data_IF_013337103704
#
_entry.id   IF_013337103704
#
_cell.length_a   1.000
_cell.length_b   1.000
_cell.length_c   1.000
_cell.angle_alpha   90.00
_cell.angle_beta   90.00
_cell.angle_gamma   90.00
#
_symmetry.space_group_name_H-M   'P 1'
#
loop_
_entity.id
_entity.type
_entity.pdbx_description
1 polymer ?
#
# COMPACT_ATOMS: atom_id res chain seq x y z
N UNK A 1 -10.17 -0.35 -5.83
CA UNK A 1 -10.07 -0.97 -7.22
C UNK A 1 -11.26 -1.44 -7.95
N UNK A 2 -11.91 -2.32 -7.21
CA UNK A 2 -12.44 -3.47 -7.59
C UNK A 2 -13.70 -3.19 -8.46
N UNK A 3 -14.46 -2.30 -7.57
CA UNK A 3 -15.90 -1.30 -8.80
C UNK A 3 -15.67 -1.03 -10.21
N UNK A 4 -14.63 -0.65 -10.58
CA UNK A 4 -14.27 0.04 -11.83
C UNK A 4 -14.05 -0.61 -12.86
N UNK A 5 -13.12 -1.82 -12.41
CA UNK A 5 -12.66 -3.13 -13.23
C UNK A 5 -14.27 -3.73 -13.48
N UNK A 6 -14.71 -4.28 -12.13
CA UNK A 6 -15.87 -5.09 -12.60
C UNK A 6 -16.56 -4.40 -13.71
N UNK A 7 -17.37 -3.07 -13.29
CA UNK A 7 -17.60 -2.36 -14.56
C UNK A 7 -17.35 -2.02 -16.05
N UNK A 8 -16.03 -2.01 -16.12
CA UNK A 8 -15.33 -2.52 -17.36
C UNK A 8 -15.23 -3.80 -17.84
N UNK A 9 -15.92 -5.00 -17.37
CA UNK A 9 -15.49 -5.99 -17.86
C UNK A 9 -16.65 -6.24 -18.73
N UNK A 10 -16.72 -6.84 -19.97
CA UNK A 10 -17.84 -7.29 -20.86
C UNK A 10 -18.43 -8.45 -20.37
N UNK A 11 -17.84 -9.31 -19.60
CA UNK A 11 -19.17 -10.12 -18.13
C UNK A 11 -18.37 -9.82 -17.20
N UNK A 12 -19.15 -8.97 -16.45
CA UNK A 12 -19.18 -9.01 -15.03
C UNK A 12 -18.67 -10.32 -14.37
N UNK A 13 -20.03 -11.74 -14.35
CA UNK A 13 -19.88 -12.42 -13.66
C UNK A 13 -18.68 -13.51 -13.49
N UNK A 14 -17.68 -12.88 -14.85
CA UNK A 14 -16.63 -14.26 -14.72
C UNK A 14 -15.74 -13.15 -13.97
N UNK A 15 -16.20 -12.40 -12.94
CA UNK A 15 -15.21 -11.52 -11.90
C UNK A 15 -14.06 -12.07 -11.33
N UNK A 16 -15.03 -13.28 -11.00
CA UNK A 16 -14.36 -14.14 -9.33
C UNK A 16 -13.27 -14.85 -9.95
N UNK A 17 -13.59 -15.71 -11.12
CA UNK A 17 -12.60 -16.43 -12.48
C UNK A 17 -10.56 -15.43 -12.58
N UNK A 18 -11.21 -14.47 -12.55
CA UNK A 18 -10.21 -13.45 -13.40
C UNK A 18 -9.40 -13.30 -11.71
N UNK A 19 -10.16 -12.82 -10.92
CA UNK A 19 -9.58 -12.74 -9.45
C UNK A 19 -8.73 -13.71 -8.87
N UNK A 20 -9.66 -14.78 -8.96
CA UNK A 20 -8.42 -16.37 -8.37
C UNK A 20 -7.44 -16.69 -9.25
N UNK A 21 -7.81 -16.50 -10.71
CA UNK A 21 -6.34 -16.84 -11.22
C UNK A 21 -5.06 -15.77 -11.24
N UNK A 22 -5.73 -14.41 -11.12
CA UNK A 22 -4.68 -13.26 -10.72
C UNK A 22 -4.72 -13.21 -9.69
N UNK A 23 -4.64 -13.36 -8.25
CA UNK A 23 -4.22 -14.16 -6.98
C UNK A 23 -3.05 -15.55 -6.92
N UNK A 24 -3.20 -16.43 -7.67
CA UNK A 24 -2.33 -17.44 -8.05
C UNK A 24 -1.28 -16.75 -8.68
N UNK A 25 -1.50 -16.24 -9.67
CA UNK A 25 -0.03 -15.62 -10.28
C UNK A 25 0.36 -14.71 -9.77
N UNK A 26 0.05 -14.07 -8.49
CA UNK A 26 0.50 -13.06 -7.97
C UNK A 26 1.07 -13.69 -7.11
N UNK A 27 0.87 -15.24 -6.23
CA UNK A 27 1.31 -15.51 -5.08
C UNK A 27 2.37 -16.53 -5.52
N UNK A 28 2.21 -17.13 -6.82
CA UNK A 28 3.32 -18.07 -7.23
C UNK A 28 4.63 -17.20 -7.34
N UNK A 29 4.61 -16.25 -8.12
CA UNK A 29 5.30 -15.45 -8.12
C UNK A 29 6.11 -14.31 -7.17
N UNK A 30 5.57 -13.92 -6.01
CA UNK A 30 6.09 -13.23 -4.61
C UNK A 30 6.75 -14.93 -4.30
N UNK A 31 6.19 -15.92 -3.46
CA UNK A 31 6.34 -17.14 -3.23
C UNK A 31 8.02 -17.63 -4.19
N UNK A 32 7.76 -17.64 -5.63
CA UNK A 32 9.46 -18.19 -5.99
C UNK A 32 10.48 -17.10 -5.57
N UNK A 33 9.91 -15.77 -6.21
CA UNK A 33 10.84 -14.77 -5.65
C UNK A 33 11.39 -14.50 -4.54
N UNK A 34 10.60 -14.66 -3.37
CA UNK A 34 10.88 -14.83 -1.90
C UNK A 34 11.91 -16.05 -1.59
N UNK A 35 11.47 -17.51 -2.24
CA UNK A 35 12.36 -18.21 -1.90
C UNK A 35 13.53 -18.18 -2.49
N UNK A 36 13.45 -18.12 -3.88
CA UNK A 36 14.77 -17.64 -4.45
C UNK A 36 15.97 -16.53 -3.65
N UNK A 37 15.45 -15.56 -3.07
CA UNK A 37 15.93 -14.59 -2.97
C UNK A 37 16.74 -15.22 -1.61
N UNK A 38 15.80 -15.89 -0.53
CA UNK A 38 16.04 -16.09 0.75
C UNK A 38 17.11 -17.29 0.71
N UNK A 39 16.94 -18.17 -0.78
CA UNK A 39 17.99 -19.36 -0.40
C UNK A 39 19.43 -18.07 -1.16
N UNK A 40 19.28 -17.41 -1.42
CA UNK A 40 21.16 -16.64 -1.66
C UNK A 40 21.67 -15.71 -0.40
N UNK A 41 20.62 -14.78 -0.24
CA UNK A 41 20.96 -13.77 1.09
C UNK A 41 20.80 -14.64 2.10
N UNK A 42 19.94 -15.56 2.27
CA UNK A 42 19.58 -15.94 3.98
C UNK A 42 19.18 -14.70 4.97
N UNK A 43 19.73 -14.45 6.08
CA UNK A 43 19.14 -13.60 6.81
C UNK A 43 19.72 -12.14 6.59
N UNK A 44 20.86 -12.09 5.79
CA UNK A 44 21.50 -10.81 5.05
C UNK A 44 20.79 -9.74 4.39
N UNK A 45 19.45 -10.40 3.80
CA UNK A 45 18.45 -9.60 2.87
C UNK A 45 18.27 -8.30 3.19
N UNK A 46 18.78 -7.32 2.23
CA UNK A 46 18.68 -5.72 2.87
C UNK A 46 17.35 -5.86 2.10
N UNK A 47 16.37 -4.47 2.91
CA UNK A 47 15.28 -4.21 2.16
C UNK A 47 15.73 -2.39 1.27
N UNK A 48 15.01 -2.02 -0.20
CA UNK A 48 14.84 -3.17 -0.63
C UNK A 48 15.57 -4.27 -1.20
N UNK A 49 15.45 -5.47 -1.61
CA UNK A 49 15.67 -6.81 -1.97
C UNK A 49 16.96 -6.34 -2.74
N UNK A 50 16.94 -5.10 -3.36
CA UNK A 50 17.60 -5.31 -4.99
C UNK A 50 19.18 -4.59 -4.14
N UNK A 51 19.46 -4.03 -2.35
CA UNK A 51 20.00 -3.71 -2.04
C UNK A 51 21.10 -4.95 -1.86
N UNK A 52 20.26 -6.49 -2.11
CA UNK A 52 21.80 -7.16 -1.59
C UNK A 52 22.32 -7.84 -2.39
N UNK A 53 22.18 -7.10 -3.56
CA UNK A 53 23.15 -7.45 -5.04
C UNK A 53 24.18 -6.60 -5.49
N UNK A 54 25.33 -7.12 -5.99
CA UNK A 54 26.75 -6.59 -6.26
C UNK A 54 26.20 -5.30 -6.43
N UNK A 55 27.44 -4.26 -6.05
CA UNK A 55 26.95 -3.13 -6.95
C UNK A 55 26.88 -2.45 -8.20
N UNK A 56 27.31 -3.22 -9.37
CA UNK A 56 27.04 -2.64 -10.66
C UNK A 56 25.32 -3.60 -10.72
N UNK A 57 25.27 -4.64 -10.22
CA UNK A 57 23.66 -5.23 -10.64
C UNK A 57 22.79 -4.60 -9.88
N UNK A 58 22.80 -4.10 -8.42
CA UNK A 58 22.01 -2.81 -7.73
C UNK A 58 21.98 -2.20 -8.51
N UNK A 59 22.93 -1.24 -8.98
CA UNK A 59 22.34 0.08 -9.61
C UNK A 59 21.85 -0.42 -11.06
N UNK A 60 22.07 -0.93 -11.54
CA UNK A 60 21.15 -1.77 -13.31
C UNK A 60 19.39 -1.82 -12.63
N UNK A 61 19.45 -2.50 -11.63
CA UNK A 61 18.05 -3.26 -10.85
C UNK A 61 17.19 -2.05 -10.39
N UNK A 62 17.73 -1.12 -9.88
CA UNK A 62 17.21 0.36 -9.61
C UNK A 62 16.75 1.16 -11.04
N UNK A 63 17.57 1.07 -11.69
CA UNK A 63 17.78 1.90 -12.71
C UNK A 63 16.61 1.95 -13.61
N UNK A 64 16.43 0.14 -14.22
CA UNK A 64 15.18 -0.46 -14.46
C UNK A 64 13.76 -0.61 -13.79
N UNK A 65 13.53 -0.10 -12.30
CA UNK A 65 12.70 -0.04 -11.72
C UNK A 65 12.33 1.17 -11.55
N UNK A 66 12.90 1.86 -11.47
CA UNK A 66 12.89 3.70 -11.33
C UNK A 66 11.96 4.30 -12.57
N UNK A 67 12.25 4.12 -13.79
CA UNK A 67 10.57 4.21 -14.50
C UNK A 67 9.16 3.35 -14.35
N UNK A 68 9.04 2.70 -13.36
CA UNK A 68 8.04 1.89 -13.51
C UNK A 68 7.56 2.10 -12.09
N UNK A 69 8.99 2.75 -10.56
CA UNK A 69 8.01 3.18 -9.32
C UNK A 69 7.45 4.79 -9.75
N UNK A 70 8.60 5.63 -10.55
CA UNK A 70 7.91 7.05 -11.05
C UNK A 70 6.64 6.82 -11.12
N UNK A 71 6.41 6.46 -12.56
CA UNK A 71 4.88 6.47 -12.89
C UNK A 71 3.60 5.42 -12.52
N UNK A 72 4.14 3.99 -11.15
CA UNK A 72 2.87 3.29 -10.39
C UNK A 72 2.78 4.65 -9.46
N UNK A 73 3.69 5.48 -8.93
CA UNK A 73 3.17 6.52 -7.56
C UNK A 73 2.74 7.60 -8.84
N UNK A 74 3.28 8.25 -9.46
CA UNK A 74 2.08 9.41 -10.15
C UNK A 74 0.90 9.31 -10.59
N UNK A 75 0.82 8.11 -11.15
CA UNK A 75 -0.82 7.25 -11.00
C UNK A 75 -1.76 7.64 -10.11
N UNK A 76 -0.63 6.91 -8.78
CA UNK A 76 -2.04 7.26 -7.38
C UNK A 76 -1.90 8.06 -6.85
N UNK A 77 -0.57 9.04 -6.95
CA UNK A 77 -0.97 11.14 -7.04
C UNK A 77 -2.24 11.37 -7.22
N UNK A 78 -1.96 10.98 -9.17
CA UNK A 78 -3.05 11.64 -9.55
C UNK A 78 -4.37 11.24 -9.77
N UNK A 79 -5.09 10.43 -9.36
CA UNK A 79 -6.15 9.66 -8.90
C UNK A 79 -6.62 10.16 -7.50
N UNK A 80 -5.47 9.60 -6.57
CA UNK A 80 -6.19 10.93 -5.46
C UNK A 80 -6.34 12.33 -5.54
N UNK A 81 -5.48 12.81 -6.34
CA UNK A 81 -5.93 14.26 -6.31
C UNK A 81 -6.87 14.67 -7.44
N UNK A 82 -6.96 14.15 -8.07
CA UNK A 82 -8.81 14.24 -9.26
C UNK A 82 -9.61 13.84 -8.53
N UNK A 83 -9.71 12.68 -7.80
CA UNK A 83 -10.77 12.15 -6.75
C UNK A 83 -10.83 13.43 -6.10
N UNK A 84 -9.95 14.24 -5.43
CA UNK A 84 -10.36 15.10 -4.55
C UNK A 84 -10.85 16.80 -5.38
N UNK A 85 -9.97 16.96 -6.42
CA UNK A 85 -10.18 18.13 -7.63
C UNK A 85 -11.61 17.83 -8.03
N UNK A 86 -12.15 16.64 -8.62
CA UNK A 86 -13.45 16.66 -9.08
C UNK A 86 -14.78 16.99 -7.74
N UNK A 87 -14.18 16.54 -6.16
CA UNK A 87 -14.93 16.88 -5.07
C UNK A 87 -15.10 18.38 -4.77
N UNK A 88 -14.24 18.89 -4.54
CA UNK A 88 -14.18 20.35 -4.38
C UNK A 88 -14.66 21.20 -5.30
N UNK A 89 -14.57 20.97 -7.01
CA UNK A 89 -15.15 21.14 -8.24
C UNK A 89 -16.40 21.21 -8.77
N UNK A 90 -16.62 20.42 -7.59
CA UNK A 90 -18.28 19.39 -8.26
C UNK A 90 -19.27 20.37 -8.02
N UNK A 91 -19.98 20.42 -9.35
CA UNK A 91 -21.14 21.64 -9.84
C UNK A 91 -20.72 23.13 -10.06
N UNK A 92 -19.60 22.94 -10.26
CA UNK A 92 -18.93 24.55 -10.44
C UNK A 92 -18.23 24.51 -12.33
N UNK A 93 -18.54 25.90 -12.79
CA UNK A 93 -18.21 25.47 -14.23
C UNK A 93 -16.54 25.79 -14.49
N UNK A 94 -15.95 25.89 -13.58
CA UNK A 94 -14.58 25.62 -12.92
C UNK A 94 -14.15 24.34 -13.23
N UNK A 95 -14.83 23.54 -13.34
CA UNK A 95 -14.65 21.84 -13.15
C UNK A 95 -13.75 21.67 -14.80
N UNK A 96 -14.22 22.30 -15.64
CA UNK A 96 -13.97 22.05 -16.95
C UNK A 96 -13.50 23.62 -17.50
N UNK A 97 -13.60 24.51 -17.20
CA UNK A 97 -13.50 26.10 -17.67
C UNK A 97 -12.01 26.10 -17.70
N UNK A 98 -10.68 26.68 -18.64
CA UNK A 98 -9.31 26.75 -18.20
C UNK A 98 -9.55 28.16 -17.48
N UNK A 99 -9.71 27.99 -16.08
CA UNK A 99 -9.82 29.46 -15.26
C UNK A 99 -8.35 29.13 -14.20
N UNK A 100 -8.28 30.59 -13.37
CA UNK A 100 -7.37 30.49 -12.21
C UNK A 100 -7.62 29.58 -11.57
N UNK A 101 -9.03 29.19 -10.91
CA UNK A 101 -9.81 28.47 -10.26
C UNK A 101 -8.79 26.98 -10.41
N UNK A 102 -9.29 26.81 -11.49
CA UNK A 102 -8.89 25.61 -12.02
C UNK A 102 -7.63 25.07 -11.86
N UNK A 103 -6.90 25.61 -12.05
CA UNK A 103 -5.19 25.60 -12.24
C UNK A 103 -4.64 25.49 -10.57
N UNK A 104 -5.27 26.41 -10.03
CA UNK A 104 -4.48 26.85 -8.80
C UNK A 104 -5.08 25.99 -7.68
N UNK A 105 -6.19 25.37 -7.83
CA UNK A 105 -6.75 24.38 -7.53
C UNK A 105 -5.85 22.91 -7.79
N UNK A 106 -6.14 22.23 -8.91
CA UNK A 106 -5.35 21.43 -9.01
C UNK A 106 -3.83 21.35 -8.74
N UNK A 107 -2.94 22.01 -9.04
CA UNK A 107 -1.96 22.37 -8.75
C UNK A 107 -1.58 22.72 -7.57
N UNK A 108 -2.37 22.98 -6.58
CA UNK A 108 -2.56 22.93 -5.07
C UNK A 108 -2.86 21.57 -4.21
N UNK A 109 -3.58 21.22 -4.71
CA UNK A 109 -3.71 20.02 -4.31
C UNK A 109 -2.97 18.68 -4.39
N UNK A 110 -1.99 18.93 -5.81
CA UNK A 110 -0.94 18.12 -6.04
C UNK A 110 0.10 18.13 -5.31
N UNK A 111 0.40 19.28 -5.26
CA UNK A 111 1.46 20.13 -4.08
C UNK A 111 1.37 19.84 -2.76
N UNK A 112 0.11 19.87 -2.27
CA UNK A 112 -0.41 19.32 -1.18
C UNK A 112 -0.07 18.03 -0.39
N UNK A 113 -0.67 16.87 -1.65
CA UNK A 113 -0.96 15.87 -1.57
C UNK A 113 1.00 15.13 -2.07
N UNK A 114 1.59 15.66 -2.82
CA UNK A 114 3.02 15.46 -2.72
C UNK A 114 3.93 16.08 -1.26
N UNK A 115 3.84 16.90 -1.06
CA UNK A 115 4.04 17.53 -0.02
C UNK A 115 3.58 17.08 1.51
N UNK A 116 2.60 15.91 1.47
CA UNK A 116 2.43 15.70 2.88
C UNK A 116 3.17 14.23 2.56
N UNK A 117 3.27 13.44 1.72
CA UNK A 117 3.57 12.65 1.33
C UNK A 117 5.33 12.35 1.78
N UNK A 118 5.77 13.64 1.47
CA UNK A 118 7.47 13.73 1.19
C UNK A 118 7.40 13.89 2.43
N UNK A 119 6.90 14.71 3.61
CA UNK A 119 7.05 14.96 4.99
C UNK A 119 6.66 13.68 5.82
N UNK A 120 5.88 12.65 5.15
CA UNK A 120 5.55 10.84 5.60
C UNK A 120 6.95 9.99 5.48
N UNK A 121 7.43 10.56 4.60
CA UNK A 121 8.41 9.39 3.90
C UNK A 121 9.94 9.97 4.78
N UNK A 122 9.83 11.26 5.32
CA UNK A 122 11.27 11.57 5.90
C UNK A 122 10.87 11.48 7.66
N UNK A 123 9.73 11.41 7.77
CA UNK A 123 9.43 11.36 9.19
C UNK A 123 9.85 9.65 9.72
N UNK A 124 9.72 8.82 8.71
CA UNK A 124 10.09 7.17 9.04
C UNK A 124 10.76 6.94 7.60
N UNK A 125 12.32 6.88 8.12
CA UNK A 125 13.57 7.14 7.11
C UNK A 125 13.42 5.75 7.02
N UNK A 126 12.54 4.50 7.09
CA UNK A 126 13.12 2.65 7.54
C UNK A 126 11.64 2.29 6.36
N UNK A 127 11.99 2.00 5.60
CA UNK A 127 10.99 1.34 4.07
C UNK A 127 9.74 0.86 4.67
N UNK A 128 10.83 -0.09 5.79
CA UNK A 128 9.70 -1.94 6.51
C UNK A 128 8.72 -1.34 7.61
N UNK A 129 9.74 -0.07 8.19
CA UNK A 129 8.67 0.81 8.83
C UNK A 129 7.29 1.58 7.98
N UNK A 130 7.38 2.24 7.32
CA UNK A 130 6.79 2.84 6.36
C UNK A 130 5.58 1.59 5.47
N UNK A 131 6.15 0.27 5.14
CA UNK A 131 5.39 -0.57 4.98
C UNK A 131 4.56 -0.96 5.91
N UNK A 132 4.96 -1.31 7.04
CA UNK A 132 4.12 -2.05 8.17
C UNK A 132 3.03 -0.81 8.47
N UNK A 133 3.24 0.18 8.75
CA UNK A 133 1.93 1.64 9.08
C UNK A 133 1.33 1.32 8.22
N UNK A 134 1.78 1.80 6.57
CA UNK A 134 0.57 1.94 5.63
C UNK A 134 -0.05 0.18 5.65
N UNK A 135 0.02 -0.71 5.79
CA UNK A 135 -0.03 -1.97 6.16
C UNK A 135 -1.33 -2.26 6.85
N UNK A 136 -1.11 -1.87 8.25
CA UNK A 136 -1.87 -1.81 9.37
C UNK A 136 -3.00 -0.45 9.35
N UNK A 137 -2.98 0.59 8.76
CA UNK A 137 -3.74 1.71 9.23
C UNK A 137 -5.21 1.85 7.38
N UNK A 138 -3.80 1.24 6.24
CA UNK A 138 -4.98 1.66 5.04
C UNK A 138 -5.07 0.24 4.64
N UNK A 139 -4.02 -0.83 4.37
CA UNK A 139 -4.67 -2.41 3.52
C UNK A 139 -5.28 -2.94 4.71
N UNK A 140 -4.97 -3.11 6.10
CA UNK A 140 -5.83 -4.10 7.50
C UNK A 140 -7.59 -3.91 6.68
N UNK A 141 -8.34 -2.36 7.47
CA UNK A 141 -9.17 -1.80 7.02
C UNK A 141 -9.85 -2.27 5.42
N UNK A 142 -9.47 -1.86 4.70
CA UNK A 142 -9.16 -1.72 3.04
C UNK A 142 -9.83 -3.13 2.60
N UNK A 143 -9.01 -3.91 2.91
CA UNK A 143 -9.14 -5.58 2.55
C UNK A 143 -9.38 -6.28 3.06
N UNK A 144 -9.53 -6.24 4.75
CA UNK A 144 -10.40 -6.94 5.79
C UNK A 144 -11.67 -6.74 6.75
N UNK A 145 -11.50 -5.51 6.99
CA UNK A 145 -12.66 -4.80 8.37
C UNK A 145 -13.39 -4.52 7.53
N UNK A 146 -14.08 -3.49 6.30
CA UNK A 146 -15.06 -2.49 5.50
C UNK A 146 -15.40 -3.94 4.76
N UNK A 147 -14.78 -5.23 3.72
CA UNK A 147 -15.62 -5.90 2.51
C UNK A 147 -16.02 -7.13 4.24
N UNK A 148 -15.65 -7.95 4.63
CA UNK A 148 -16.06 -8.13 6.01
C UNK A 148 -17.92 -7.40 6.37
N UNK A 149 -17.44 -6.10 6.91
CA UNK A 149 -18.32 -5.55 7.37
C UNK A 149 -19.71 -5.57 6.59
N UNK A 150 -19.49 -5.05 5.11
CA UNK A 150 -20.36 -4.48 3.98
C UNK A 150 -20.85 -6.19 3.86
N UNK A 151 -20.17 -7.25 3.98
CA UNK A 151 -20.81 -8.71 3.31
C UNK A 151 -21.93 -9.27 4.69
N UNK A 152 -21.65 -8.80 5.98
CA UNK A 152 -22.14 -8.95 7.21
C UNK A 152 -23.32 -8.12 6.94
N UNK A 153 -23.26 -6.75 6.05
CA UNK A 153 -24.47 -6.13 6.01
C UNK A 153 -25.49 -6.89 5.19
N UNK A 154 -25.10 -7.09 4.24
CA UNK A 154 -25.70 -7.85 3.39
C UNK A 154 -26.41 -9.30 3.13
N UNK A 155 -25.89 -9.78 4.15
CA UNK A 155 -26.27 -11.60 4.63
C UNK A 155 -26.42 -11.63 6.28
N UNK A 156 -27.13 -10.52 6.66
CA UNK A 156 -27.60 -10.22 8.76
C UNK A 156 -28.18 -11.60 8.22
N UNK A 157 -29.39 -12.11 7.88
CA UNK A 157 -30.01 -13.29 8.09
C UNK A 157 -29.40 -14.46 8.21
N UNK A 158 -27.89 -14.62 7.92
CA UNK A 158 -27.17 -15.64 7.93
C UNK A 158 -26.59 -16.04 9.56
N UNK A 159 -26.82 -15.28 10.37
CA UNK A 159 -26.97 -15.23 11.75
C UNK A 159 -27.56 -16.01 12.59
N UNK A 160 -28.95 -16.32 12.02
CA UNK A 160 -30.19 -16.78 12.70
C UNK A 160 -30.33 -17.99 11.41
N UNK A 161 -29.49 -18.44 10.31
CA UNK A 161 -30.11 -19.20 9.42
C UNK A 161 -29.30 -20.86 9.68
N UNK A 162 -29.29 -21.99 8.13
CA UNK A 162 -28.58 -23.38 8.61
C UNK A 162 -27.28 -23.58 9.47
N UNK A 163 -26.26 -24.31 10.04
CA UNK A 163 -25.19 -23.93 10.81
C UNK A 163 -24.25 -24.22 9.45
N UNK A 164 -24.52 -24.05 8.12
CA UNK A 164 -23.34 -23.53 7.15
C UNK A 164 -23.41 -22.20 7.48
N UNK A 165 -24.66 -21.34 7.27
CA UNK A 165 -24.95 -20.31 7.35
C UNK A 165 -24.28 -19.39 8.23
N UNK A 166 -24.54 -19.53 9.38
CA UNK A 166 -23.43 -19.25 10.26
C UNK A 166 -22.33 -19.43 10.16
N UNK A 167 -21.95 -20.63 10.04
CA UNK A 167 -20.41 -20.88 9.96
C UNK A 167 -19.70 -19.74 9.17
N UNK A 168 -20.37 -19.45 8.03
CA UNK A 168 -20.02 -18.31 6.79
C UNK A 168 -20.20 -16.50 7.84
N UNK A 169 -20.88 -16.80 8.90
CA UNK A 169 -21.47 -15.81 9.02
C UNK A 169 -20.09 -15.59 10.53
N UNK A 170 -19.88 -16.65 11.09
CA UNK A 170 -18.51 -16.25 11.56
C UNK A 170 -17.08 -16.11 11.17
N UNK A 171 -16.82 -17.05 10.33
CA UNK A 171 -15.55 -17.11 9.57
C UNK A 171 -15.39 -15.42 9.05
N UNK A 172 -16.28 -14.46 8.76
CA UNK A 172 -16.55 -13.14 8.24
C UNK A 172 -16.37 -12.39 9.62
N UNK A 173 -16.80 -12.56 10.96
CA UNK A 173 -16.51 -11.89 12.06
C UNK A 173 -14.79 -12.18 12.70
N UNK A 174 -14.77 -13.62 12.36
CA UNK A 174 -13.27 -13.50 12.84
C UNK A 174 -12.54 -12.95 12.07
N UNK A 175 -12.37 -12.92 10.40
CA UNK A 175 -11.93 -11.80 9.62
C UNK A 175 -11.74 -10.32 9.96
N UNK A 176 -12.99 -9.90 10.30
CA UNK A 176 -12.80 -8.76 11.13
C UNK A 176 -12.02 -8.39 12.44
N UNK A 177 -12.23 -9.29 12.87
CA UNK A 177 -11.66 -9.52 14.59
C UNK A 177 -9.98 -9.19 13.98
N UNK A 178 -9.37 -10.40 13.17
CA UNK A 178 -7.97 -10.34 13.04
C UNK A 178 -7.89 -8.68 12.12
N UNK A 179 -8.76 -8.06 10.84
CA UNK A 179 -8.34 -7.05 10.72
C UNK A 179 -8.18 -5.83 11.43
N UNK A 180 -9.03 -5.74 12.88
CA UNK A 180 -8.98 -4.71 14.01
C UNK A 180 -7.37 -5.40 14.75
N UNK A 181 -7.37 -6.33 15.04
CA UNK A 181 -6.36 -7.04 15.51
C UNK A 181 -5.06 -6.00 14.81
N UNK A 182 -4.71 -6.85 13.84
CA UNK A 182 -3.51 -6.17 12.26
C UNK A 182 -3.93 -4.35 12.50
N UNK A 183 -4.69 -4.00 12.50
CA UNK A 183 -4.73 -2.28 12.57
C UNK A 183 -4.01 -2.23 14.03
N UNK A 184 -4.23 -2.40 15.30
CA UNK A 184 -3.88 -2.07 16.82
C UNK A 184 -3.05 -2.81 17.01
N UNK A 185 -2.08 -3.76 16.66
CA UNK A 185 -0.94 -4.82 17.19
C UNK A 185 0.06 -4.24 16.04
N UNK A 186 -0.54 -3.95 15.28
CA UNK A 186 0.50 -3.55 13.98
C UNK A 186 0.90 -1.86 13.71
N UNK A 187 0.17 -1.11 14.14
CA UNK A 187 0.25 0.52 14.73
C UNK A 187 0.90 0.10 16.05
N UNK A 188 1.07 -0.31 16.68
CA UNK A 188 1.67 -0.41 17.94
C UNK A 188 3.45 -1.02 17.89
N UNK A 189 2.80 -1.82 17.34
CA UNK A 189 4.15 -2.80 16.87
C UNK A 189 5.27 -1.75 16.13
N UNK A 190 4.99 -0.97 14.79
CA UNK A 190 5.52 -0.01 14.44
C UNK A 190 5.71 1.00 15.14
N UNK A 191 5.22 1.31 15.52
CA UNK A 191 5.68 2.77 16.88
C UNK A 191 6.65 2.32 18.09
N UNK A 192 6.82 0.80 18.21
CA UNK A 192 7.43 0.68 19.06
C UNK A 192 9.14 0.51 18.75
N UNK A 193 8.95 0.16 17.06
CA UNK A 193 10.41 -0.12 16.68
C UNK A 193 10.70 1.56 16.13
N UNK A 194 9.83 2.37 15.48
CA UNK A 194 10.18 3.62 15.16
C UNK A 194 10.63 3.89 16.65
N UNK A 195 10.32 4.06 17.65
CA UNK A 195 10.57 4.54 19.08
C UNK A 195 12.05 4.34 19.27
N UNK A 196 12.40 2.62 19.12
CA UNK A 196 13.31 1.63 19.55
C UNK A 196 14.38 2.54 18.38
N UNK A 197 14.09 2.50 17.20
CA UNK A 197 15.15 2.92 16.38
C UNK A 197 15.74 4.31 16.84
N UNK A 198 14.77 5.06 17.28
CA UNK A 198 15.58 6.69 17.35
C UNK A 198 16.35 7.03 19.08
N UNK A 199 16.05 5.70 19.85
CA UNK A 199 16.56 5.23 21.15
C UNK A 199 18.20 4.71 20.81
N UNK A 200 18.49 4.17 19.84
CA UNK A 200 19.58 3.49 19.59
C UNK A 200 20.25 4.22 18.67
N UNK A 201 20.02 5.38 18.15
CA UNK A 201 20.54 6.21 17.42
C UNK A 201 20.86 5.42 15.84
N UNK A 202 19.87 4.64 15.80
CA UNK A 202 19.87 3.86 14.17
C UNK A 202 18.70 4.70 13.11
N UNK A 203 18.32 5.32 13.58
CA UNK A 203 17.88 6.83 12.98
C UNK A 203 18.37 8.23 13.56
N UNK A 204 19.05 8.49 13.45
CA UNK A 204 19.73 10.18 13.99
C UNK A 204 19.21 11.46 14.29
N UNK A 205 17.98 11.66 13.19
CA UNK A 205 17.19 12.89 13.16
C UNK A 205 16.50 12.26 12.01
N UNK A 206 15.03 13.14 12.05
CA UNK A 206 13.72 13.20 11.11
C UNK A 206 15.04 14.22 9.87
N UNK A 207 14.26 14.17 8.83
CA UNK A 207 15.57 14.57 7.63
C UNK A 207 16.93 15.00 7.87
N UNK A 208 17.15 13.38 8.00
CA UNK A 208 18.75 13.18 8.11
C UNK A 208 19.58 12.77 6.42
N UNK A 209 20.09 13.81 5.81
CA UNK A 209 20.92 13.74 4.32
C UNK A 209 21.94 12.63 4.45
N UNK A 210 21.51 11.63 5.61
CA UNK A 210 22.60 10.71 5.81
C UNK A 210 22.84 9.54 4.34
N UNK A 211 24.08 9.02 4.17
CA UNK A 211 23.29 7.97 3.09
C UNK A 211 22.96 6.55 3.93
N UNK A 212 21.68 6.25 3.34
CA UNK A 212 21.17 5.01 3.59
C UNK A 212 21.04 4.30 2.05
N UNK A 213 22.50 4.24 1.53
CA UNK A 213 22.21 3.61 -0.01
C UNK A 213 23.10 2.02 0.83
N UNK A 214 23.42 1.79 1.53
CA UNK A 214 24.20 0.37 1.83
C UNK A 214 25.43 0.82 1.13
N UNK A 215 25.87 1.16 0.56
CA UNK A 215 27.21 1.01 -0.23
C UNK A 215 28.44 0.93 1.29
N UNK A 216 28.54 -0.82 0.85
CA UNK A 216 30.39 -1.08 1.56
C UNK A 216 31.45 -0.58 1.06
N UNK A 217 31.75 0.68 0.74
CA UNK A 217 33.47 1.05 0.34
C UNK A 217 34.01 -0.36 0.64
N UNK A 218 34.27 -1.07 -0.78
CA UNK A 218 35.02 -2.38 -0.61
C UNK A 218 36.55 -1.14 -0.82
N UNK A 219 37.61 -2.17 -0.01
CA UNK A 219 38.82 -1.94 -0.38
C UNK A 219 39.28 -2.37 -1.51
#
# INVERSE_FOLDING_TARGET
MFLPVISEMKRPQDYRKACLLAGFIVMAMYLSFSLVIYRYCGMWLSTPAFGSAGPVIKKVAYGISLPGLILGVGIYQHVAAKYAFVRILRDSKHLQANTFTHWGTWLGINLLLGSAAFIVAEAVPILNYLLGLAGALCFAPFSLVFPALLWMYDFKRYKTGTLEQKIKYGLHVLIMVLGFYMIVAGTYSVGVLIKEAFSSGAIAKVFDCSDNSGFVQGG
#
